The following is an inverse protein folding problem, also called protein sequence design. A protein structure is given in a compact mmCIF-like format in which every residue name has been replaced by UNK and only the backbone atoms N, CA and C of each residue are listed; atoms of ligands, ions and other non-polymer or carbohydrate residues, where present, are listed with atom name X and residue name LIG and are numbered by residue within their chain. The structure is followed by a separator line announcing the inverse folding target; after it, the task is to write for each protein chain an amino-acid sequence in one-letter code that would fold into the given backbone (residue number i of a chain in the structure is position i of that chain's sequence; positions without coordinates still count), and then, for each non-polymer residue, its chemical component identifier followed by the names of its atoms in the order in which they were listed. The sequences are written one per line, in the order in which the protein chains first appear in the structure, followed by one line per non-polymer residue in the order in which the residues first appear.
data_IF_638274611439
#
_entry.id   IF_638274611439
#
_cell.length_a   1.000
_cell.length_b   1.000
_cell.length_c   1.000
_cell.angle_alpha   90.00
_cell.angle_beta   90.00
_cell.angle_gamma   90.00
#
_symmetry.space_group_name_H-M   'P 1'
#
loop_
_entity.id
_entity.type
_entity.pdbx_description
1 polymer ?
#
# COMPACT_ATOMS: atom_id res chain seq x y z
N UNK A 1 -43.88 34.53 16.58
CA UNK A 1 -42.86 35.03 16.07
C UNK A 1 -41.57 34.74 16.29
N UNK A 2 -41.44 33.36 16.68
CA UNK A 2 -40.01 32.70 17.70
C UNK A 2 -39.46 31.51 16.87
N UNK A 3 -40.29 31.23 15.74
CA UNK A 3 -39.80 29.64 14.62
C UNK A 3 -39.00 29.82 13.28
N UNK A 4 -39.20 30.95 13.00
CA UNK A 4 -38.57 31.04 11.83
C UNK A 4 -37.07 31.59 11.90
N UNK A 5 -36.30 31.49 12.99
CA UNK A 5 -34.46 31.76 13.59
C UNK A 5 -34.21 30.36 13.42
N UNK A 6 -34.93 29.29 14.06
CA UNK A 6 -34.35 27.77 14.29
C UNK A 6 -33.90 27.10 13.20
N UNK A 7 -34.81 27.15 12.04
CA UNK A 7 -34.92 26.44 10.45
C UNK A 7 -33.63 27.58 10.18
N UNK A 8 -33.58 28.53 10.38
CA UNK A 8 -32.45 29.40 9.69
C UNK A 8 -31.31 29.30 10.30
N UNK A 9 -30.41 29.00 11.42
CA UNK A 9 -29.16 28.17 11.95
C UNK A 9 -28.74 26.87 11.38
N UNK A 10 -29.79 26.41 10.68
CA UNK A 10 -29.48 24.97 10.46
C UNK A 10 -29.06 25.55 8.55
N UNK A 11 -29.24 26.25 8.26
CA UNK A 11 -28.59 26.56 6.61
C UNK A 11 -27.65 27.19 6.51
N UNK A 12 -26.80 27.89 7.84
CA UNK A 12 -25.51 28.49 7.98
C UNK A 12 -24.66 27.69 8.37
N UNK A 13 -24.58 26.23 8.57
CA UNK A 13 -23.00 25.63 8.22
C UNK A 13 -22.71 25.72 7.10
N UNK A 14 -22.09 27.01 7.02
CA UNK A 14 -21.18 27.66 5.32
C UNK A 14 -20.53 26.46 5.21
N UNK A 15 -20.07 25.92 4.08
CA UNK A 15 -18.75 25.09 3.47
C UNK A 15 -17.78 26.09 3.51
N UNK A 16 -17.05 26.61 4.66
CA UNK A 16 -16.03 27.08 5.10
C UNK A 16 -14.79 25.74 4.56
N UNK A 17 -14.14 25.65 3.59
CA UNK A 17 -13.63 24.90 3.04
C UNK A 17 -12.48 25.70 3.54
N UNK A 18 -11.75 24.92 4.89
CA UNK A 18 -10.46 25.65 5.63
C UNK A 18 -9.45 25.15 4.83
N UNK A 19 -8.42 25.78 5.25
CA UNK A 19 -6.95 25.27 4.24
C UNK A 19 -6.49 23.60 5.03
N UNK A 20 -6.83 23.54 6.02
CA UNK A 20 -6.73 22.10 6.79
C UNK A 20 -7.81 20.96 5.53
N UNK A 21 -9.04 21.20 5.36
CA UNK A 21 -9.86 20.52 4.24
C UNK A 21 -9.37 20.44 2.92
N UNK A 22 -8.68 21.34 2.37
CA UNK A 22 -7.96 21.38 1.17
C UNK A 22 -6.69 20.39 1.40
N UNK A 23 -6.21 20.69 2.36
CA UNK A 23 -4.89 20.01 2.34
C UNK A 23 -5.11 18.58 2.20
N UNK A 24 -5.59 18.05 3.57
CA UNK A 24 -6.29 16.83 3.51
C UNK A 24 -6.56 16.32 2.61
N UNK A 25 -7.31 17.08 1.58
CA UNK A 25 -7.91 16.29 0.19
C UNK A 25 -6.77 15.83 -0.95
N UNK A 26 -5.78 16.92 -1.13
CA UNK A 26 -4.56 17.03 -1.68
C UNK A 26 -3.86 15.40 -1.15
N UNK A 27 -3.65 15.68 0.22
CA UNK A 27 -3.32 13.71 0.94
C UNK A 27 -3.87 13.37 0.79
N UNK A 28 -4.82 12.95 0.17
CA UNK A 28 -5.66 11.44 0.23
C UNK A 28 -5.75 11.59 -1.16
N UNK A 29 -5.74 11.90 -2.19
CA UNK A 29 -5.76 11.78 -3.20
C UNK A 29 -4.50 11.54 -3.57
N UNK A 30 -3.31 12.11 -3.32
CA UNK A 30 -1.68 12.00 -3.10
C UNK A 30 -1.67 10.89 -3.20
N UNK A 31 -2.27 9.97 -1.73
CA UNK A 31 -1.55 8.67 -1.57
C UNK A 31 -2.38 7.35 -2.28
N UNK A 32 -3.35 8.00 -2.68
CA UNK A 32 -4.28 6.99 -4.22
C UNK A 32 -3.06 7.11 -4.99
N UNK A 33 -2.54 8.41 -5.81
CA UNK A 33 -2.13 8.28 -7.32
C UNK A 33 -0.77 7.83 -6.47
N UNK A 34 -0.19 8.24 -5.59
CA UNK A 34 1.24 7.71 -5.51
C UNK A 34 1.52 6.42 -5.38
N UNK A 35 0.66 5.30 -5.18
CA UNK A 35 0.07 3.90 -4.50
C UNK A 35 -0.36 3.26 -5.91
N UNK A 36 -0.77 4.04 -6.84
CA UNK A 36 -0.96 3.56 -7.94
C UNK A 36 0.06 3.71 -8.96
N UNK A 37 1.25 4.31 -8.81
CA UNK A 37 1.92 4.75 -9.68
C UNK A 37 3.47 3.64 -8.89
N UNK A 38 3.57 3.52 -7.52
CA UNK A 38 4.37 2.77 -7.06
C UNK A 38 3.64 1.09 -7.46
N UNK A 39 2.74 0.98 -7.49
CA UNK A 39 2.17 -0.59 -8.22
C UNK A 39 2.44 -0.68 -9.20
N UNK A 40 2.25 -0.21 -10.63
CA UNK A 40 2.43 -0.01 -12.00
C UNK A 40 3.90 -0.14 -12.06
N UNK A 41 4.77 0.85 -10.86
CA UNK A 41 6.11 0.77 -11.28
C UNK A 41 6.89 -0.78 -10.69
N UNK A 42 6.23 -1.00 -9.34
CA UNK A 42 6.83 -2.46 -9.20
C UNK A 42 6.56 -3.52 -9.77
N UNK A 43 5.07 -3.72 -9.64
CA UNK A 43 4.35 -4.58 -10.49
C UNK A 43 5.07 -4.95 -12.12
N UNK A 44 5.27 -3.67 -12.90
CA UNK A 44 6.16 -3.77 -14.33
C UNK A 44 7.42 -4.39 -14.35
N UNK A 45 8.03 -4.19 -13.19
CA UNK A 45 9.61 -4.46 -13.16
C UNK A 45 9.55 -6.03 -12.77
N UNK A 46 8.67 -6.49 -12.17
CA UNK A 46 8.48 -7.72 -11.94
C UNK A 46 8.41 -8.98 -12.88
N UNK A 47 8.47 -8.77 -14.21
CA UNK A 47 8.60 -9.29 -15.69
C UNK A 47 10.06 -9.69 -15.74
N UNK A 48 10.47 -8.61 -15.63
CA UNK A 48 12.28 -8.78 -15.31
C UNK A 48 12.57 -9.71 -14.78
N UNK A 49 13.93 -10.61 -15.36
CA UNK A 49 14.59 -11.26 -14.85
C UNK A 49 15.62 -10.75 -13.43
N UNK A 50 15.80 -9.82 -14.05
CA UNK A 50 16.19 -9.00 -12.69
C UNK A 50 16.02 -9.14 -11.52
N UNK A 51 14.64 -8.73 -11.17
CA UNK A 51 13.90 -8.38 -10.27
C UNK A 51 13.18 -9.97 -10.00
N UNK A 52 13.40 -10.85 -10.54
CA UNK A 52 13.16 -12.13 -10.06
C UNK A 52 14.27 -12.54 -9.34
N UNK A 53 15.09 -13.06 -9.72
CA UNK A 53 16.66 -13.19 -9.10
C UNK A 53 16.73 -12.00 -7.86
N UNK A 54 16.29 -11.05 -7.74
CA UNK A 54 15.98 -10.15 -6.42
C UNK A 54 15.15 -10.51 -5.33
N UNK A 55 14.06 -10.94 -5.85
CA UNK A 55 13.16 -11.77 -4.56
C UNK A 55 13.66 -13.21 -4.10
N UNK A 56 14.25 -13.70 -4.76
CA UNK A 56 15.24 -15.28 -4.25
C UNK A 56 15.65 -14.89 -2.72
N UNK A 57 16.72 -14.43 -2.25
CA UNK A 57 16.90 -14.09 -0.76
C UNK A 57 15.70 -13.53 -0.02
N UNK A 58 14.53 -12.96 -0.37
CA UNK A 58 13.92 -12.45 0.45
C UNK A 58 12.66 -13.59 0.34
N UNK A 59 11.97 -14.54 -0.30
CA UNK A 59 11.31 -15.27 -0.55
C UNK A 59 11.78 -16.59 -0.01
N UNK A 60 13.39 -17.31 -0.55
CA UNK A 60 13.42 -18.60 0.16
C UNK A 60 13.48 -18.60 1.55
N UNK A 61 13.91 -17.49 2.06
CA UNK A 61 13.97 -17.08 3.60
C UNK A 61 12.60 -16.69 4.52
N UNK A 62 11.55 -16.84 3.67
CA UNK A 62 10.41 -16.23 4.24
C UNK A 62 9.72 -17.72 5.13
N UNK A 63 8.94 -17.15 5.97
CA UNK A 63 7.95 -18.25 7.08
C UNK A 63 6.93 -18.45 6.00
N UNK A 64 6.62 -17.91 5.32
CA UNK A 64 5.00 -17.98 4.94
C UNK A 64 5.49 -18.10 2.78
N UNK A 65 6.39 -17.92 2.49
CA UNK A 65 6.88 -18.24 0.87
C UNK A 65 7.92 -19.18 1.11
N UNK A 66 8.96 -19.58 1.73
CA UNK A 66 9.60 -20.18 1.45
C UNK A 66 9.70 -21.69 0.66
N UNK A 67 8.37 -22.12 0.74
CA UNK A 67 7.96 -23.51 -0.06
C UNK A 67 7.83 -22.78 -1.52
N UNK A 68 7.43 -21.66 -1.90
CA UNK A 68 6.81 -20.97 -3.38
C UNK A 68 7.56 -21.85 -4.41
N UNK A 69 8.96 -21.55 -3.98
CA UNK A 69 9.77 -22.35 -5.12
C UNK A 69 10.23 -23.30 -5.75
N UNK A 70 9.81 -24.69 -4.70
CA UNK A 70 9.39 -25.73 -5.41
C UNK A 70 8.16 -26.16 -5.74
N UNK A 71 7.48 -25.35 -6.24
CA UNK A 71 6.41 -25.38 -6.66
C UNK A 71 6.10 -24.32 -8.10
N UNK A 72 6.73 -23.26 -8.31
CA UNK A 72 6.86 -22.50 -8.98
C UNK A 72 8.51 -21.78 -9.24
N UNK A 73 8.86 -21.70 -10.88
CA UNK A 73 10.52 -20.95 -10.85
C UNK A 73 10.43 -20.00 -10.37
N UNK A 74 11.47 -19.31 -10.37
CA UNK A 74 12.22 -17.97 -9.58
C UNK A 74 11.18 -16.61 -10.40
N UNK A 75 11.33 -16.81 -12.18
CA UNK A 75 10.47 -16.16 -13.08
C UNK A 75 9.35 -16.12 -13.50
N UNK A 76 8.74 -17.12 -12.80
CA UNK A 76 7.11 -17.54 -13.57
C UNK A 76 6.71 -17.13 -11.49
N UNK A 77 7.13 -17.21 -10.90
CA UNK A 77 7.04 -16.45 -9.23
C UNK A 77 6.71 -14.96 -9.51
N UNK A 78 7.92 -14.78 -9.68
CA UNK A 78 7.97 -13.05 -9.98
C UNK A 78 7.24 -12.47 -11.10
N UNK A 79 6.68 -13.30 -12.30
CA UNK A 79 5.51 -12.73 -13.00
C UNK A 79 4.12 -12.77 -12.43
N UNK A 80 3.83 -13.84 -11.69
CA UNK A 80 2.38 -14.06 -10.96
C UNK A 80 2.63 -13.01 -10.10
N UNK A 81 3.48 -12.49 -9.33
CA UNK A 81 3.31 -11.47 -8.35
C UNK A 81 3.41 -9.97 -8.95
N UNK A 82 3.98 -9.68 -10.13
CA UNK A 82 3.87 -8.64 -11.55
C UNK A 82 2.29 -8.69 -11.55
N UNK A 83 1.59 -9.93 -12.06
CA UNK A 83 -0.03 -9.41 -12.33
C UNK A 83 -0.40 -9.12 -11.07
N UNK A 84 -0.25 -9.62 -9.88
CA UNK A 84 -1.07 -9.21 -8.67
C UNK A 84 -0.96 -7.32 -8.50
N UNK A 85 0.79 -7.38 -8.15
CA UNK A 85 0.49 -5.99 -7.64
C UNK A 85 0.30 -4.91 -8.74
N UNK A 86 0.29 -4.87 -10.46
CA UNK A 86 -0.37 -4.30 -11.44
C UNK A 86 -1.90 -4.20 -10.64
N UNK A 87 -2.45 -5.37 -10.66
CA UNK A 87 -4.01 -5.76 -10.71
C UNK A 87 -4.52 -4.63 -9.35
N UNK A 88 -3.36 -4.79 -8.04
CA UNK A 88 -3.64 -3.70 -7.31
C UNK A 88 -3.89 -2.15 -7.38
N UNK A 89 -2.74 -2.37 -8.39
CA UNK A 89 -2.86 -0.59 -8.67
C UNK A 89 -3.80 -0.23 -9.41
N UNK A 90 -4.34 -1.05 -10.75
CA UNK A 90 -6.10 -0.70 -10.86
C UNK A 90 -6.69 -0.76 -10.07
N UNK A 91 -6.90 -1.58 -9.22
CA UNK A 91 -8.20 -1.36 -8.44
C UNK A 91 -7.69 -0.13 -7.55
N UNK A 92 -6.78 0.12 -6.46
CA UNK A 92 -7.02 1.67 -6.27
C UNK A 92 -6.67 2.91 -7.53
N UNK A 93 -6.27 2.51 -8.28
CA UNK A 93 -6.71 3.63 -9.31
C UNK A 93 -8.12 3.86 -9.68
N UNK A 94 -8.93 2.57 -9.70
CA UNK A 94 -10.51 2.61 -9.70
C UNK A 94 -10.85 3.37 -8.59
N UNK A 95 -10.57 4.11 -7.90
CA UNK A 95 -11.09 4.65 -6.70
C UNK A 95 -12.16 6.07 -7.69
N UNK A 96 -11.66 6.10 -8.69
CA UNK A 96 -12.58 7.34 -9.48
C UNK A 96 -13.95 6.52 -9.77
N UNK A 97 -13.87 5.63 -9.81
CA UNK A 97 -14.99 4.77 -10.72
C UNK A 97 -16.30 4.17 -9.36
N UNK A 98 -15.73 3.74 -8.13
CA UNK A 98 -15.92 3.01 -7.46
C UNK A 98 -15.12 3.28 -5.52
N UNK A 99 -15.98 3.70 -4.64
CA UNK A 99 -14.79 3.40 -3.36
C UNK A 99 -14.47 2.00 -3.26
N UNK A 100 -15.45 0.84 -3.76
CA UNK A 100 -15.28 -0.15 -3.39
C UNK A 100 -14.31 -0.93 -4.02
N UNK A 101 -14.34 -0.69 -5.25
CA UNK A 101 -12.48 -0.96 -6.19
C UNK A 101 -11.52 -0.97 -5.43
N UNK A 102 -11.24 0.43 -4.71
CA UNK A 102 -10.34 0.97 -3.78
C UNK A 102 -9.98 0.37 -2.30
N UNK A 103 -11.14 -0.37 -1.64
CA UNK A 103 -11.23 -1.05 -0.75
C UNK A 103 -10.88 -2.36 -1.13
N UNK A 104 -10.86 -3.23 -2.04
CA UNK A 104 -10.45 -4.36 -2.32
C UNK A 104 -8.77 -4.33 -2.49
N UNK A 105 -8.65 -3.36 -3.44
CA UNK A 105 -7.15 -2.96 -3.79
C UNK A 105 -6.51 -2.63 -2.49
N UNK A 106 -6.56 -1.84 -1.16
CA UNK A 106 -6.32 -1.28 -0.47
C UNK A 106 -5.76 -2.31 0.70
N UNK A 107 -7.14 -3.24 0.64
CA UNK A 107 -6.75 -4.19 1.56
C UNK A 107 -5.45 -5.58 1.27
N UNK A 108 -5.58 -5.46 -0.15
CA UNK A 108 -5.04 -6.53 -0.75
C UNK A 108 -3.36 -6.16 -0.47
N UNK A 109 -3.12 -4.47 -0.85
CA UNK A 109 -2.28 -3.89 -0.81
C UNK A 109 -1.81 -4.06 0.72
N UNK A 110 -2.33 -3.71 1.67
CA UNK A 110 -1.69 -4.17 3.12
C UNK A 110 -1.51 -5.16 3.04
N UNK A 111 -2.34 -6.17 2.46
CA UNK A 111 -1.61 -8.06 3.00
C UNK A 111 -0.46 -8.17 2.51
N UNK A 112 0.27 -7.50 0.82
CA UNK A 112 1.59 -7.67 0.57
C UNK A 112 2.62 -6.94 1.02
N UNK A 113 2.61 -5.62 1.41
CA UNK A 113 3.31 -5.08 2.82
C UNK A 113 3.22 -5.63 3.87
N UNK A 114 2.22 -6.35 4.78
CA UNK A 114 2.33 -6.78 5.49
C UNK A 114 3.58 -8.04 5.46
N UNK A 115 3.31 -8.99 4.29
CA UNK A 115 4.20 -10.31 3.64
C UNK A 115 5.72 -9.50 3.79
N UNK A 116 5.91 -8.75 2.86
CA UNK A 116 7.28 -7.94 2.88
C UNK A 116 7.87 -7.26 4.15
N UNK A 117 7.20 -7.13 4.81
CA UNK A 117 7.47 -6.51 6.19
C UNK A 117 7.75 -7.68 6.94
N UNK A 118 7.22 -8.76 6.98
CA UNK A 118 7.73 -10.02 7.76
C UNK A 118 9.41 -10.67 7.27
N UNK A 119 9.31 -10.36 6.04
CA UNK A 119 11.13 -10.29 5.67
C UNK A 119 12.24 -9.43 6.53
N UNK A 120 11.61 -8.48 7.08
CA UNK A 120 12.80 -8.00 7.87
C UNK A 120 13.03 -8.77 8.71
N UNK A 121 12.15 -10.32 9.77
CA UNK A 121 12.50 -10.82 11.13
C UNK A 121 13.00 -12.30 10.43
N UNK A 122 12.83 -12.08 8.61
CA UNK A 122 13.41 -13.80 8.01
C UNK A 122 14.47 -13.84 6.98
N UNK A 123 15.09 -12.49 7.06
CA UNK A 123 16.07 -12.07 5.96
C UNK A 123 17.24 -12.31 6.34
N UNK A 124 18.36 -12.77 6.10
CA UNK A 124 19.78 -12.28 6.30
C UNK A 124 20.33 -11.21 5.98
N UNK A 125 21.10 -10.67 6.97
CA UNK A 125 21.71 -9.31 6.07
C UNK A 125 20.70 -8.22 6.54
N UNK A 126 19.63 -8.15 6.83
CA UNK A 126 18.71 -7.00 7.31
C UNK A 126 19.90 -6.29 8.32
N UNK A 127 20.48 -6.61 9.18
CA UNK A 127 20.74 -6.22 10.71
C UNK A 127 22.21 -5.95 9.65
N UNK A 128 23.33 -4.96 9.77
CA UNK A 128 24.12 -4.52 9.14
C UNK A 128 25.83 -4.91 10.17
N UNK A 129 25.99 -6.00 9.76
CA UNK A 129 27.02 -7.30 10.73
C UNK A 129 27.98 -6.06 11.21
N UNK A 130 28.70 -5.01 11.11
CA UNK A 130 29.69 -4.16 11.04
C UNK A 130 29.03 -3.49 12.33
N UNK A 131 27.93 -3.01 12.63
CA UNK A 131 27.44 -1.90 13.11
C UNK A 131 26.44 -2.90 15.00
N UNK A 132 25.93 -3.80 14.34
CA UNK A 132 24.85 -4.40 15.23
C UNK A 132 23.56 -3.81 14.85
N UNK A 133 22.57 -4.26 16.06
CA UNK A 133 21.32 -3.35 15.87
C UNK A 133 21.27 -2.32 16.87
N UNK A 134 20.85 -1.38 16.78
CA UNK A 134 19.56 -1.03 15.93
C UNK A 134 19.88 -0.79 14.05
N UNK A 135 21.10 -0.45 13.66
CA UNK A 135 21.89 -0.60 12.47
C UNK A 135 21.22 -1.59 11.39
N UNK A 136 20.35 -0.86 10.43
CA UNK A 136 20.30 -2.13 9.21
C UNK A 136 20.72 -1.56 7.70
N UNK A 137 21.17 -2.82 6.97
CA UNK A 137 21.64 -2.55 5.50
C UNK A 137 20.45 -1.80 5.18
N UNK A 138 21.62 -1.24 3.46
CA UNK A 138 21.46 -0.70 2.78
C UNK A 138 19.84 -1.49 1.96
N UNK A 139 20.07 -2.57 1.91
CA UNK A 139 19.97 -3.59 1.17
C UNK A 139 19.86 -5.02 1.40
N UNK A 140 19.18 -5.90 2.68
CA UNK A 140 17.80 -5.65 2.09
C UNK A 140 17.23 -4.54 3.55
N UNK A 141 17.70 -3.81 4.45
CA UNK A 141 16.61 -4.20 5.37
C UNK A 141 16.10 -2.27 5.63
N UNK A 142 17.09 -1.37 4.93
CA UNK A 142 16.03 0.09 4.38
C UNK A 142 15.17 0.02 3.29
N UNK A 143 15.61 -1.10 2.75
CA UNK A 143 14.12 -1.03 1.56
C UNK A 143 13.17 -2.08 1.81
N UNK A 144 13.01 -3.12 2.75
CA UNK A 144 12.23 -3.58 3.57
C UNK A 144 11.76 -2.37 4.49
N UNK A 145 12.53 -1.55 5.39
CA UNK A 145 11.63 -0.44 5.99
C UNK A 145 10.41 0.56 5.73
N UNK A 146 10.86 1.00 4.39
CA UNK A 146 9.92 1.91 3.74
C UNK A 146 8.45 0.84 3.42
N UNK A 147 8.54 0.15 3.51
CA UNK A 147 7.19 -0.33 3.38
C UNK A 147 6.32 -0.96 4.54
N UNK A 148 6.92 -0.05 5.57
CA UNK A 148 6.01 0.47 6.47
C UNK A 148 5.21 1.68 6.46
N UNK A 149 5.37 2.62 5.74
CA UNK A 149 5.00 3.66 5.52
C UNK A 149 3.44 3.17 4.47
N UNK A 150 4.21 1.99 3.52
CA UNK A 150 3.14 1.84 1.97
C UNK A 150 2.58 1.20 2.96
N UNK A 151 2.36 0.36 3.93
CA UNK A 151 1.15 -0.66 4.57
C UNK A 151 0.57 0.43 5.47
N UNK A 152 1.04 1.46 5.89
CA UNK A 152 0.38 2.48 6.67
C UNK A 152 -0.65 2.95 5.51
N UNK A 153 -0.28 3.80 4.22
CA UNK A 153 -1.05 3.84 3.08
C UNK A 153 -1.81 3.35 2.77
N UNK A 154 -1.55 2.27 2.61
CA UNK A 154 -2.79 0.98 2.06
C UNK A 154 -4.24 1.02 3.23
N UNK A 155 -3.75 0.36 4.37
CA UNK A 155 -5.13 0.69 5.46
C UNK A 155 -5.80 1.78 5.02
N UNK A 156 -5.10 3.35 5.05
CA UNK A 156 -5.70 4.49 5.28
C UNK A 156 -6.16 3.95 3.78
N UNK A 157 -6.12 4.05 2.36
CA UNK A 157 -6.90 3.82 1.66
C UNK A 157 -8.05 2.69 1.56
N UNK A 158 -7.65 2.02 2.84
CA UNK A 158 -8.58 0.88 2.51
C UNK A 158 -10.00 1.82 3.62
N UNK A 159 -9.53 2.04 4.69
CA UNK A 159 -10.41 2.73 5.70
C UNK A 159 -11.34 3.77 4.97
N UNK A 160 -10.48 4.69 4.48
CA UNK A 160 -10.72 6.39 3.44
C UNK A 160 -12.26 5.34 2.63
N UNK A 161 -12.12 4.55 1.92
CA UNK A 161 -12.67 3.83 1.20
C UNK A 161 -14.14 3.53 1.26
N UNK A 162 -13.83 2.42 2.76
CA UNK A 162 -14.27 2.14 3.83
C UNK A 162 -16.14 3.01 4.37
N UNK A 163 -14.89 4.09 4.37
CA UNK A 163 -15.71 5.30 5.36
C UNK A 163 -16.83 5.71 4.58
N UNK A 164 -16.65 5.73 3.16
CA UNK A 164 -17.03 6.59 1.88
C UNK A 164 -18.39 5.81 1.91
N UNK A 165 -18.44 4.26 1.81
CA UNK A 165 -19.11 3.21 1.15
C UNK A 165 -20.22 3.17 2.63
N UNK A 166 -19.77 3.06 3.72
CA UNK A 166 -20.52 3.68 4.86
C UNK A 166 -21.74 4.40 4.93
N UNK A 167 -21.33 5.76 4.40
CA UNK A 167 -22.04 7.57 4.15
C UNK A 167 -23.35 7.13 3.38
N UNK A 168 -22.85 6.17 2.55
CA UNK A 168 -24.04 5.65 0.92
C UNK A 168 -25.32 5.39 1.89
#
# INVERSE_FOLDING_TARGET
MKTLSIKNQRASVQNHSTLGVKTMAIGTYGAYFALTVIYFWFGGMKFTHYEAVGLVPLVSNSPFLGWVYGIFSVDTFSSLLGVLEVSIGVLIAGRLLSPKLSLIGGALSAGLFFTTLSFMFSTPGVIEPSLGFPAISVAPGQFLLKDLGLLAASIFVAGHSLTELESR
#
